data_IF_107846727365
#
_entry.id   IF_107846727365
#
_cell.length_a   1.000
_cell.length_b   1.000
_cell.length_c   1.000
_cell.angle_alpha   90.00
_cell.angle_beta   90.00
_cell.angle_gamma   90.00
#
_symmetry.space_group_name_H-M   'P 1'
#
loop_
_entity.id
_entity.type
_entity.pdbx_description
1 polymer ?
#
# COMPACT_ATOMS: atom_id res chain seq x y z
N UNK A 1 -35.22 4.20 18.60
CA UNK A 1 -34.04 3.41 18.88
C UNK A 1 -33.41 3.91 17.67
N UNK A 2 -32.53 4.57 17.09
CA UNK A 2 -31.93 4.26 16.06
C UNK A 2 -30.01 3.45 16.13
N UNK A 3 -30.11 2.83 14.97
CA UNK A 3 -28.98 2.02 14.60
C UNK A 3 -27.98 2.97 13.41
N UNK A 4 -26.74 2.70 14.05
CA UNK A 4 -26.13 2.90 12.54
C UNK A 4 -24.76 1.92 12.40
N UNK A 5 -24.48 2.25 11.24
CA UNK A 5 -23.16 1.36 10.71
C UNK A 5 -22.41 1.97 10.11
N UNK A 6 -20.91 1.77 10.18
CA UNK A 6 -19.43 2.16 9.33
C UNK A 6 -19.00 1.73 8.81
N UNK A 7 -18.97 1.52 7.49
CA UNK A 7 -18.17 0.62 6.41
C UNK A 7 -16.82 1.35 5.93
N UNK A 8 -15.60 0.36 6.07
CA UNK A 8 -14.84 0.87 4.82
C UNK A 8 -14.76 1.01 4.08
N UNK A 9 -13.84 1.61 2.89
CA UNK A 9 -14.12 1.34 1.23
C UNK A 9 -13.08 0.15 0.96
N UNK A 10 -12.27 0.06 0.84
CA UNK A 10 -10.88 -0.61 0.46
C UNK A 10 -11.06 -2.10 1.11
N UNK A 11 -11.33 -3.12 0.31
CA UNK A 11 -11.21 -4.59 1.00
C UNK A 11 -12.87 -4.63 1.79
N UNK A 12 -13.45 -3.99 1.69
CA UNK A 12 -14.86 -3.85 1.97
C UNK A 12 -15.85 -3.65 1.61
N UNK A 13 -16.30 -2.33 0.72
CA UNK A 13 -16.95 -2.57 -0.21
C UNK A 13 -16.68 -2.68 -1.44
N UNK A 14 -14.92 -2.45 -1.84
CA UNK A 14 -14.95 -2.36 -3.02
C UNK A 14 -13.62 -3.35 -2.70
N UNK A 15 -13.44 -4.71 -3.94
CA UNK A 15 -12.50 -5.46 -3.95
C UNK A 15 -11.16 -4.94 -4.65
N UNK A 16 -10.57 -3.87 -3.68
CA UNK A 16 -9.22 -2.95 -4.51
C UNK A 16 -8.18 -3.56 -3.80
N UNK A 17 -7.46 -4.68 -3.42
CA UNK A 17 -6.80 -5.69 -3.07
C UNK A 17 -5.56 -5.70 -3.92
N UNK A 18 -6.08 -6.70 -5.22
CA UNK A 18 -5.01 -6.77 -5.99
C UNK A 18 -4.50 -5.17 -6.73
N UNK A 19 -5.25 -4.12 -6.71
CA UNK A 19 -4.91 -2.95 -7.39
C UNK A 19 -3.62 -2.61 -6.18
N UNK A 20 -3.95 -2.46 -5.39
CA UNK A 20 -2.87 -1.54 -4.27
C UNK A 20 -1.57 -3.09 -4.41
N UNK A 21 -2.12 -3.98 -4.63
CA UNK A 21 -0.81 -4.67 -4.88
C UNK A 21 0.46 -4.65 -6.18
N UNK A 22 -0.41 -4.40 -7.52
CA UNK A 22 0.26 -4.46 -8.29
C UNK A 22 0.51 -2.96 -8.57
N UNK A 23 0.44 -1.70 -8.00
CA UNK A 23 0.37 -0.05 -7.77
C UNK A 23 2.19 -0.52 -6.99
N UNK A 24 1.49 -1.06 -5.75
CA UNK A 24 3.36 -1.45 -4.78
C UNK A 24 4.15 -1.91 -5.84
N UNK A 25 4.31 -2.59 -6.60
CA UNK A 25 4.97 -3.75 -7.23
C UNK A 25 6.17 -2.64 -8.43
N UNK A 26 4.68 -1.85 -9.36
CA UNK A 26 5.05 -0.80 -10.16
C UNK A 26 6.25 0.25 -8.90
N UNK A 27 6.08 0.84 -7.90
CA UNK A 27 6.98 1.76 -7.10
C UNK A 27 7.94 0.98 -6.98
N UNK A 28 8.15 -0.20 -6.51
CA UNK A 28 9.25 -0.98 -5.93
C UNK A 28 10.22 -1.44 -7.65
N UNK A 29 9.76 -1.69 -8.43
CA UNK A 29 10.28 -1.58 -9.81
C UNK A 29 11.87 -0.93 -9.93
N UNK A 30 11.38 0.69 -9.36
CA UNK A 30 12.30 1.60 -9.66
C UNK A 30 13.96 0.87 -8.82
N UNK A 31 13.27 0.06 -7.91
CA UNK A 31 14.70 -0.33 -6.87
C UNK A 31 14.77 -1.62 -6.85
N UNK A 32 14.41 -2.64 -7.96
CA UNK A 32 14.76 -3.69 -8.25
C UNK A 32 14.50 -5.03 -7.47
N UNK A 33 13.71 -4.25 -6.52
CA UNK A 33 12.68 -4.78 -5.58
C UNK A 33 11.48 -5.39 -5.69
N UNK A 34 11.40 -6.64 -6.10
CA UNK A 34 10.33 -8.00 -6.19
C UNK A 34 9.58 -7.81 -5.02
N UNK A 35 7.96 -7.43 -4.74
CA UNK A 35 7.38 -7.75 -4.08
C UNK A 35 6.36 -9.33 -4.13
N UNK A 36 6.65 -10.05 -3.24
CA UNK A 36 5.63 -11.42 -3.18
C UNK A 36 4.43 -11.03 -2.72
N UNK A 37 3.13 -11.96 -3.42
CA UNK A 37 1.82 -12.08 -3.26
C UNK A 37 1.31 -12.15 -1.45
N UNK A 38 2.88 -13.37 -0.58
CA UNK A 38 2.75 -13.70 0.50
C UNK A 38 3.72 -13.06 1.15
N UNK A 39 4.21 -12.12 0.83
CA UNK A 39 4.83 -11.30 2.13
C UNK A 39 3.77 -9.69 1.87
N UNK A 40 3.24 -9.28 0.67
CA UNK A 40 2.09 -8.40 0.34
C UNK A 40 0.83 -8.35 1.54
N UNK A 41 0.25 -9.86 1.18
CA UNK A 41 -1.11 -10.48 2.08
C UNK A 41 -1.16 -10.65 3.70
N UNK A 42 0.64 -11.29 3.64
CA UNK A 42 1.05 -11.68 5.29
C UNK A 42 1.27 -10.57 6.12
N UNK A 43 1.76 -9.15 5.65
CA UNK A 43 2.31 -8.72 6.63
C UNK A 43 2.37 -6.98 5.94
N UNK A 44 1.76 -6.59 5.16
CA UNK A 44 1.61 -5.32 4.61
C UNK A 44 0.08 -4.90 4.92
N UNK A 45 -0.67 -5.48 4.33
CA UNK A 45 -2.24 -5.27 4.42
C UNK A 45 -2.46 -4.33 5.39
N UNK A 46 -3.00 -2.94 5.62
CA UNK A 46 -3.73 -2.31 6.81
C UNK A 46 -2.72 -1.17 7.43
N UNK A 47 -1.23 -1.41 6.43
CA UNK A 47 -0.56 -0.27 7.07
C UNK A 47 -0.82 0.93 6.16
N UNK A 48 -0.33 1.91 7.03
CA UNK A 48 -0.27 3.29 6.42
C UNK A 48 0.85 3.16 5.25
N UNK A 49 0.67 3.78 3.75
CA UNK A 49 1.47 3.59 2.66
C UNK A 49 3.21 3.81 3.24
N UNK A 50 3.69 5.15 3.70
CA UNK A 50 4.62 5.47 4.39
C UNK A 50 5.72 3.93 5.34
N UNK A 51 4.69 3.62 6.39
CA UNK A 51 5.14 2.31 7.05
C UNK A 51 5.46 0.96 6.32
N UNK A 52 4.87 0.88 4.84
CA UNK A 52 5.04 -0.35 4.20
C UNK A 52 6.23 0.37 3.55
N UNK A 53 6.13 1.49 2.87
CA UNK A 53 7.58 1.70 1.74
C UNK A 53 8.87 1.42 2.42
N UNK A 54 8.53 2.53 3.88
CA UNK A 54 9.97 2.10 4.93
C UNK A 54 10.32 0.62 5.43
N UNK A 55 9.17 -0.44 5.58
CA UNK A 55 9.12 -1.56 5.68
C UNK A 55 10.40 -2.39 4.40
N UNK A 56 9.81 -2.25 3.34
CA UNK A 56 10.19 -2.22 2.03
C UNK A 56 12.02 -2.18 1.59
N UNK A 57 12.03 -0.64 1.82
CA UNK A 57 13.09 -0.08 1.43
C UNK A 57 13.72 0.65 2.34
N UNK A 58 14.14 0.50 3.48
CA UNK A 58 14.20 0.55 4.30
C UNK A 58 13.63 2.35 4.98
N UNK A 59 15.55 2.93 5.39
CA UNK A 59 15.12 4.90 5.81
C UNK A 59 15.21 5.22 4.84
N UNK A 60 14.31 5.85 4.43
CA UNK A 60 14.69 6.79 2.60
C UNK A 60 14.45 7.92 3.48
N UNK A 61 14.93 9.07 3.06
CA UNK A 61 14.87 10.54 2.82
C UNK A 61 12.88 10.74 2.80
N UNK A 62 12.54 11.69 3.68
CA UNK A 62 10.63 12.05 3.80
C UNK A 62 10.57 12.17 2.21
N UNK A 63 10.96 13.36 1.59
CA UNK A 63 10.09 13.87 0.29
C UNK A 63 10.73 12.81 -0.63
N UNK A 64 11.51 11.70 -0.58
CA UNK A 64 11.40 10.41 -1.48
C UNK A 64 10.37 9.69 -1.43
N UNK A 65 9.98 9.46 0.39
CA UNK A 65 8.69 8.81 0.65
C UNK A 65 7.44 9.13 0.45
N UNK A 66 7.71 10.59 0.14
CA UNK A 66 5.91 11.08 -0.13
C UNK A 66 6.37 11.36 -1.63
N UNK A 67 6.95 11.38 -2.65
CA UNK A 67 7.58 10.57 -3.87
C UNK A 67 6.38 9.67 -4.46
N UNK A 68 7.22 8.33 -3.50
CA UNK A 68 7.20 7.24 -3.85
C UNK A 68 5.27 6.75 -3.45
N UNK A 69 4.51 7.49 -2.49
CA UNK A 69 3.30 7.22 -2.25
C UNK A 69 1.96 7.80 -3.08
N UNK A 70 2.89 9.65 -3.18
CA UNK A 70 2.20 10.02 -4.72
C UNK A 70 2.00 9.12 -5.97
N UNK A 71 3.26 8.60 -6.27
CA UNK A 71 3.55 7.50 -7.41
C UNK A 71 2.49 6.08 -7.20
N UNK A 72 2.47 5.73 -6.22
CA UNK A 72 1.39 4.62 -6.01
C UNK A 72 -0.12 4.98 -5.90
N UNK A 73 -0.31 6.03 -5.66
CA UNK A 73 -1.63 6.37 -6.03
C UNK A 73 -2.08 7.33 -7.21
N UNK A 74 -0.90 7.75 -8.02
CA UNK A 74 -1.25 7.56 -9.24
C UNK A 74 -1.61 6.51 -10.35
N UNK A 75 -0.69 5.22 -9.93
CA UNK A 75 -0.63 4.09 -10.67
C UNK A 75 -2.19 3.29 -10.79
#
# INVERSE_FOLDING_TARGET
MTRAILWDMDGVLVNSMEFHYQAYREVLSEFRRDLSREEYLGSLIGLRNYVILRRLLGDLPQEQIERLMAAKEAA
#
